data_IF_767712002731
#
_entry.id   IF_767712002731
#
_cell.length_a   1.000
_cell.length_b   1.000
_cell.length_c   1.000
_cell.angle_alpha   90.00
_cell.angle_beta   90.00
_cell.angle_gamma   90.00
#
_symmetry.space_group_name_H-M   'P 1'
#
loop_
_entity.id
_entity.type
_entity.pdbx_description
1 polymer ?
#
# COMPACT_ATOMS: atom_id res chain seq x y z
N UNK A 1 24.37 -26.66 -18.25
CA UNK A 1 24.87 -24.46 -18.22
C UNK A 1 23.56 -24.33 -16.97
N UNK A 2 24.23 -23.66 -15.95
CA UNK A 2 22.80 -23.83 -14.84
C UNK A 2 22.82 -22.17 -15.53
N UNK A 3 21.40 -21.76 -15.36
CA UNK A 3 21.12 -20.45 -16.02
C UNK A 3 20.93 -19.99 -14.85
N UNK A 4 21.51 -19.15 -13.54
CA UNK A 4 21.40 -18.43 -12.20
C UNK A 4 20.78 -17.73 -13.16
N UNK A 5 19.35 -17.86 -12.49
CA UNK A 5 18.37 -16.92 -12.67
C UNK A 5 18.63 -15.56 -11.70
N UNK A 6 19.56 -14.55 -12.07
CA UNK A 6 19.74 -13.27 -11.06
C UNK A 6 17.95 -13.02 -10.66
N UNK A 7 18.50 -13.37 -9.45
CA UNK A 7 17.10 -12.91 -8.81
C UNK A 7 17.56 -11.36 -8.22
N UNK A 8 17.08 -10.57 -9.64
CA UNK A 8 16.39 -9.51 -9.32
C UNK A 8 15.68 -9.45 -8.67
N UNK A 9 15.62 -9.61 -7.14
CA UNK A 9 14.65 -8.93 -6.04
C UNK A 9 14.34 -7.19 -6.24
N UNK A 10 14.10 -7.27 -7.94
CA UNK A 10 13.28 -5.80 -7.73
C UNK A 10 12.22 -6.05 -6.69
N UNK A 11 12.11 -5.01 -6.22
CA UNK A 11 10.97 -5.15 -4.37
C UNK A 11 10.12 -4.22 -5.59
N UNK A 12 9.45 -5.90 -6.06
CA UNK A 12 8.24 -5.57 -7.08
C UNK A 12 7.26 -5.44 -5.90
N UNK A 13 6.28 -4.47 -6.21
CA UNK A 13 5.22 -4.08 -5.23
C UNK A 13 4.16 -4.72 -5.32
N UNK A 14 4.01 -5.24 -3.79
CA UNK A 14 3.09 -6.59 -3.33
C UNK A 14 3.15 -7.86 -4.06
N UNK A 15 4.67 -8.41 -4.25
CA UNK A 15 4.95 -9.39 -4.19
C UNK A 15 4.58 -10.75 -3.21
N UNK A 16 4.72 -11.46 -3.37
CA UNK A 16 4.23 -12.90 -2.37
C UNK A 16 2.94 -12.78 -1.58
N UNK A 17 2.99 -13.17 -0.47
CA UNK A 17 1.80 -13.10 0.28
C UNK A 17 1.10 -12.12 0.24
N UNK A 18 1.13 -10.86 -0.54
CA UNK A 18 0.45 -9.70 -0.93
C UNK A 18 -0.40 -9.29 -1.80
N UNK A 19 -0.43 -10.57 -2.65
CA UNK A 19 -1.09 -11.13 -3.50
C UNK A 19 -1.10 -10.06 -5.20
N UNK A 20 0.09 -9.14 -4.94
CA UNK A 20 -0.31 -8.08 -5.94
C UNK A 20 -0.85 -6.41 -5.28
N UNK A 21 -0.96 -5.71 -6.59
CA UNK A 21 -0.93 -4.18 -6.41
C UNK A 21 -2.47 -3.99 -6.58
N UNK A 22 -3.28 -3.74 -5.67
CA UNK A 22 -4.79 -3.02 -5.36
C UNK A 22 -5.30 -2.00 -6.22
N UNK A 23 -4.09 -1.19 -5.88
CA UNK A 23 -4.08 0.25 -6.24
C UNK A 23 -2.77 1.27 -5.83
N UNK A 24 -3.19 2.40 -6.04
CA UNK A 24 -2.08 3.37 -4.71
C UNK A 24 -2.67 4.15 -4.41
N UNK A 25 -2.04 4.50 -3.27
CA UNK A 25 -2.24 5.36 -2.48
C UNK A 25 -1.21 6.18 -2.43
N UNK A 26 -1.79 7.26 -2.76
CA UNK A 26 -0.37 8.71 -3.07
C UNK A 26 0.74 8.01 -3.92
N UNK A 27 1.86 8.11 -3.46
CA UNK A 27 2.89 7.45 -3.84
C UNK A 27 3.23 6.32 -3.73
N UNK A 28 2.53 5.46 -3.03
CA UNK A 28 2.88 4.23 -2.35
C UNK A 28 2.24 3.41 -3.17
N UNK A 29 2.74 1.85 -3.16
CA UNK A 29 1.20 1.00 -3.73
C UNK A 29 0.91 0.10 -2.65
N UNK A 30 -0.59 0.29 -3.20
CA UNK A 30 -1.85 -0.66 -2.14
C UNK A 30 -1.64 -1.99 -2.57
N UNK A 31 -1.65 -2.96 -1.72
CA UNK A 31 -1.19 -4.64 -2.13
C UNK A 31 -3.35 -4.71 -1.93
N UNK A 32 -3.20 -6.16 -2.55
CA UNK A 32 -4.78 -6.86 -2.38
C UNK A 32 -4.70 -7.04 -0.80
N UNK A 33 -4.20 -7.22 0.19
CA UNK A 33 -4.17 -7.91 1.69
C UNK A 33 -4.52 -6.36 2.13
N UNK A 34 -4.65 -5.51 1.50
CA UNK A 34 -4.55 -3.82 1.98
C UNK A 34 -3.87 -2.85 2.73
N UNK A 35 -2.35 -4.04 2.78
CA UNK A 35 -1.28 -2.84 3.16
C UNK A 35 -0.28 -2.65 2.45
N UNK A 36 0.01 -1.17 2.77
CA UNK A 36 1.11 -0.55 1.68
C UNK A 36 2.67 -1.41 1.94
N UNK A 37 2.89 -1.31 0.21
CA UNK A 37 4.70 -2.05 -0.62
C UNK A 37 5.09 -1.34 0.45
N UNK A 38 6.19 -1.94 0.73
CA UNK A 38 7.17 -1.33 1.41
C UNK A 38 8.09 -1.06 0.46
N UNK A 39 8.07 -1.31 -1.14
CA UNK A 39 9.00 -0.72 -2.16
C UNK A 39 9.36 1.16 -1.92
N UNK A 40 10.28 1.21 -2.43
CA UNK A 40 10.77 2.88 -2.45
C UNK A 40 10.38 3.26 -3.90
N UNK A 41 9.79 2.28 -4.90
CA UNK A 41 9.05 2.74 -6.03
C UNK A 41 7.86 3.25 -5.62
N UNK A 42 7.60 4.53 -6.48
CA UNK A 42 6.55 5.72 -6.37
C UNK A 42 5.71 5.24 -7.47
N UNK A 43 4.52 4.71 -7.01
CA UNK A 43 2.94 4.29 -7.10
C UNK A 43 2.85 5.53 -8.61
N UNK A 44 2.90 6.98 -8.13
CA UNK A 44 2.42 7.79 -9.74
C UNK A 44 3.59 8.09 -10.75
N UNK A 45 4.69 7.33 -10.31
CA UNK A 45 5.76 7.23 -11.49
C UNK A 45 5.24 6.15 -12.13
N UNK A 46 4.63 4.45 -11.47
CA UNK A 46 3.98 3.61 -12.26
C UNK A 46 2.71 3.91 -13.11
N UNK A 47 2.40 2.74 -14.61
CA UNK A 47 1.45 2.57 -14.85
C UNK A 47 0.35 2.88 -14.71
N UNK A 48 0.48 2.50 -13.07
CA UNK A 48 -0.67 1.91 -11.96
C UNK A 48 -1.72 2.82 -11.89
N UNK A 49 -0.77 4.35 -12.25
CA UNK A 49 -1.67 5.64 -11.61
C UNK A 49 -3.08 6.13 -11.60
N UNK A 50 -3.93 5.16 -11.89
CA UNK A 50 -5.35 5.62 -12.05
C UNK A 50 -6.30 4.49 -11.85
N UNK A 51 -6.41 3.53 -10.81
CA UNK A 51 -7.13 2.84 -10.30
C UNK A 51 -7.39 3.22 -9.45
N UNK A 52 -7.90 3.92 -8.75
CA UNK A 52 -8.84 4.70 -7.71
C UNK A 52 -10.07 3.74 -7.97
N UNK A 53 -10.16 2.39 -7.43
CA UNK A 53 -11.27 1.48 -7.18
C UNK A 53 -11.98 2.94 -6.14
N UNK A 54 -13.34 2.74 -6.86
CA UNK A 54 -14.18 4.08 -5.35
C UNK A 54 -14.67 3.07 -4.51
N UNK A 55 -14.45 3.32 -3.27
CA UNK A 55 -14.39 3.04 -1.82
C UNK A 55 -15.96 2.72 -2.33
N UNK A 56 -16.63 1.12 -1.63
CA UNK A 56 -18.02 1.04 -1.70
C UNK A 56 -18.39 2.37 -0.58
N UNK A 57 -19.12 3.61 -1.23
CA UNK A 57 -19.68 4.07 -0.14
C UNK A 57 -20.58 3.46 0.86
N UNK A 58 -20.37 3.49 2.13
CA UNK A 58 -20.73 2.44 2.65
C UNK A 58 -20.20 2.62 4.26
N UNK A 59 -20.13 3.28 5.13
CA UNK A 59 -19.44 3.20 6.42
C UNK A 59 -19.48 4.12 6.89
N UNK A 60 -20.30 5.17 8.06
CA UNK A 60 -20.07 5.95 8.80
C UNK A 60 -19.10 5.31 9.97
N UNK A 61 -18.12 6.05 10.17
CA UNK A 61 -16.84 5.07 11.12
C UNK A 61 -15.89 6.15 11.88
N UNK A 62 -16.16 6.51 12.81
CA UNK A 62 -14.94 7.67 13.17
C UNK A 62 -13.39 7.06 13.93
N UNK A 63 -12.88 5.41 12.80
CA UNK A 63 -12.24 4.90 12.67
C UNK A 63 -11.49 4.71 11.37
N UNK A 64 -12.40 5.44 10.48
CA UNK A 64 -11.46 4.77 9.05
C UNK A 64 -11.24 6.34 8.31
N UNK A 65 -10.77 7.38 9.01
CA UNK A 65 -10.05 8.54 8.72
C UNK A 65 -8.67 8.44 8.60
N UNK A 66 -7.98 7.14 8.52
CA UNK A 66 -7.02 6.77 8.07
C UNK A 66 -6.52 6.01 7.82
N UNK A 67 -7.08 5.01 6.89
CA UNK A 67 -7.29 3.88 5.99
C UNK A 67 -5.94 3.83 4.99
N UNK A 68 -5.56 2.64 4.95
CA UNK A 68 -4.46 2.78 3.90
C UNK A 68 -5.83 2.64 2.41
N UNK A 69 -5.30 3.30 1.34
CA UNK A 69 -5.97 3.51 0.43
C UNK A 69 -6.33 4.57 -0.26
N UNK A 70 -7.23 5.73 0.99
CA UNK A 70 -7.21 6.80 0.97
C UNK A 70 -6.46 7.60 0.46
N UNK A 71 -5.70 8.01 1.00
CA UNK A 71 -4.36 9.18 1.10
C UNK A 71 -4.12 9.39 2.22
N UNK A 72 -4.97 9.26 3.17
CA UNK A 72 -5.08 9.32 4.68
C UNK A 72 -4.25 8.94 5.75
N UNK A 73 -3.48 9.50 6.00
CA UNK A 73 -2.09 8.78 7.38
C UNK A 73 -2.57 9.80 8.17
N UNK A 74 -2.47 8.60 9.81
CA UNK A 74 -2.92 9.19 11.22
C UNK A 74 -1.16 9.11 11.80
N UNK A 75 -1.07 9.97 12.61
CA UNK A 75 0.84 10.40 13.10
C UNK A 75 0.21 9.76 14.16
N UNK A 76 1.05 8.82 15.17
CA UNK A 76 0.83 7.96 16.23
C UNK A 76 1.68 9.04 17.53
N UNK A 77 1.22 9.15 18.59
CA UNK A 77 1.96 9.82 20.05
C UNK A 77 3.21 10.29 19.67
N UNK A 78 3.91 9.28 19.31
CA UNK A 78 5.71 9.36 18.81
C UNK A 78 5.92 9.84 17.81
N UNK A 79 5.28 10.48 16.51
CA UNK A 79 5.01 11.17 15.36
C UNK A 79 5.29 10.03 14.60
N UNK A 80 5.67 9.01 14.20
CA UNK A 80 5.13 8.06 13.18
C UNK A 80 3.69 8.15 12.45
N UNK A 81 3.84 8.25 11.47
CA UNK A 81 2.93 7.94 10.46
C UNK A 81 2.61 6.61 10.44
N UNK A 82 1.13 6.31 10.05
CA UNK A 82 0.67 5.30 10.25
C UNK A 82 -0.66 5.10 9.00
N UNK A 83 -1.05 4.31 8.36
CA UNK A 83 -2.05 4.30 7.87
C UNK A 83 -2.91 2.68 8.34
N UNK A 84 -4.89 2.21 9.05
CA UNK A 84 -5.18 1.35 8.96
C UNK A 84 -5.56 0.32 8.03
N UNK A 85 -5.02 -0.98 8.00
CA UNK A 85 -5.41 -1.77 6.30
C UNK A 85 -7.05 -2.12 7.57
N UNK A 86 -7.93 -2.53 6.13
CA UNK A 86 -9.23 -2.72 6.30
C UNK A 86 -9.24 -4.27 7.28
N UNK A 87 -7.86 -4.72 7.15
CA UNK A 87 -7.97 -5.97 8.43
C UNK A 87 -7.68 -5.26 10.08
N UNK A 88 -7.77 -3.96 10.31
CA UNK A 88 -7.56 -3.17 11.31
C UNK A 88 -5.87 -3.59 11.55
N UNK A 89 -5.05 -3.59 10.56
CA UNK A 89 -3.38 -3.41 11.31
C UNK A 89 -3.11 -2.38 10.86
N UNK A 90 -2.00 -1.86 11.64
CA UNK A 90 -1.09 -0.24 11.03
C UNK A 90 -0.26 -1.00 10.43
N UNK A 91 -0.29 -0.29 8.99
CA UNK A 91 0.67 -0.16 7.93
C UNK A 91 1.45 1.21 7.77
N UNK A 92 2.85 0.94 7.92
CA UNK A 92 3.65 2.01 8.15
C UNK A 92 4.13 2.36 6.98
N UNK A 93 4.00 3.75 6.12
CA UNK A 93 4.59 4.29 4.78
C UNK A 93 6.14 4.34 4.96
N UNK A 94 6.84 3.61 3.66
CA UNK A 94 8.57 3.82 3.88
C UNK A 94 8.80 4.88 3.01
N UNK A 95 9.51 5.84 2.67
CA UNK A 95 9.96 7.25 2.25
C UNK A 95 11.19 6.78 1.68
#
# INVERSE_FOLDING_TARGET
>A
MLAGANAMAANQPCSGRKGGIAGCDGDLFLCNDGSISASKQRCSASRFGNSARPAPLGGQGRADSCACGTGAFCTGPRGGVYCLTPAGKKSYPRH
#
